data_IF_126503595924
#
_entry.id   IF_126503595924
#
_cell.length_a   1.000
_cell.length_b   1.000
_cell.length_c   1.000
_cell.angle_alpha   90.00
_cell.angle_beta   90.00
_cell.angle_gamma   90.00
#
_symmetry.space_group_name_H-M   'P 1'
#
loop_
_entity.id
_entity.type
_entity.pdbx_description
1 polymer ?
#
# COMPACT_ATOMS: atom_id res chain seq x y z
N UNK A 1 -25.24 -6.61 11.05
CA UNK A 1 -24.21 -5.37 10.93
C UNK A 1 -23.64 -4.98 9.75
N UNK A 2 -23.84 -3.41 9.22
CA UNK A 2 -23.51 -3.49 8.13
C UNK A 2 -22.45 -2.41 8.44
N UNK A 3 -21.54 -2.37 7.82
CA UNK A 3 -20.14 -1.77 7.76
C UNK A 3 -19.79 -1.07 6.27
N UNK A 4 -19.60 0.62 6.14
CA UNK A 4 -19.36 1.57 5.20
C UNK A 4 -18.01 2.05 5.38
N UNK A 5 -17.12 2.02 4.18
CA UNK A 5 -15.82 1.88 3.70
C UNK A 5 -15.91 3.49 2.76
N UNK A 6 -15.28 4.40 3.19
CA UNK A 6 -15.24 5.50 2.24
C UNK A 6 -14.10 6.09 2.59
N UNK A 7 -13.66 6.87 1.58
CA UNK A 7 -12.18 7.98 1.80
C UNK A 7 -12.78 9.11 1.87
N UNK A 8 -12.33 9.74 3.20
CA UNK A 8 -12.77 11.29 2.98
C UNK A 8 -12.30 12.14 3.95
N UNK A 9 -12.14 13.61 4.09
CA UNK A 9 -10.91 14.26 4.34
C UNK A 9 -11.53 14.64 5.57
N UNK A 10 -10.92 14.29 7.13
CA UNK A 10 -10.92 15.07 7.99
C UNK A 10 -10.63 15.95 8.05
N UNK A 11 -11.81 17.45 8.56
CA UNK A 11 -10.99 19.03 9.22
C UNK A 11 -12.25 19.21 10.17
N UNK A 12 -11.08 19.84 11.11
CA UNK A 12 -11.55 20.21 12.21
C UNK A 12 -12.96 19.72 13.58
N UNK A 13 -12.21 17.91 13.48
CA UNK A 13 -13.33 16.68 13.76
C UNK A 13 -14.26 16.40 13.57
N UNK A 14 -14.79 17.06 12.40
CA UNK A 14 -15.67 16.64 11.85
C UNK A 14 -15.44 15.99 10.36
N UNK A 15 -16.03 14.79 9.89
CA UNK A 15 -15.08 13.81 8.89
C UNK A 15 -16.98 13.73 8.17
N UNK A 16 -16.69 14.79 6.49
CA UNK A 16 -17.52 14.10 5.61
C UNK A 16 -18.71 12.97 4.92
N UNK A 17 -19.85 12.35 5.30
CA UNK A 17 -20.37 11.44 4.85
C UNK A 17 -20.58 12.00 3.37
N UNK A 18 -20.29 10.64 2.54
CA UNK A 18 -21.16 10.58 0.92
C UNK A 18 -22.15 11.23 0.96
N UNK A 19 -22.57 11.59 -0.54
CA UNK A 19 -24.41 12.09 -0.05
C UNK A 19 -25.18 10.77 -0.03
N UNK A 20 -25.07 9.72 -0.47
CA UNK A 20 -24.99 8.15 -0.44
C UNK A 20 -25.57 8.00 0.91
N UNK A 21 -24.43 8.12 1.79
CA UNK A 21 -24.82 8.04 3.37
C UNK A 21 -25.46 9.34 4.15
N UNK A 22 -25.56 9.92 3.61
CA UNK A 22 -26.29 11.30 4.35
C UNK A 22 -27.11 10.79 5.58
N UNK A 23 -28.12 10.13 4.99
CA UNK A 23 -29.03 8.94 6.06
C UNK A 23 -28.41 8.38 7.12
N UNK A 24 -27.47 8.82 7.29
CA UNK A 24 -26.56 8.37 9.02
C UNK A 24 -26.61 8.75 9.96
N UNK A 25 -27.01 10.41 9.49
CA UNK A 25 -27.01 11.59 10.32
C UNK A 25 -27.95 11.72 11.33
N UNK A 26 -27.43 11.84 12.55
CA UNK A 26 -27.72 11.70 14.04
C UNK A 26 -28.52 10.45 14.35
N UNK A 27 -27.80 9.35 13.59
CA UNK A 27 -27.75 8.20 14.20
C UNK A 27 -26.17 7.63 14.98
N UNK A 28 -26.50 6.71 16.23
CA UNK A 28 -25.00 6.33 17.10
C UNK A 28 -24.40 5.46 15.99
N UNK A 29 -23.54 5.93 15.58
CA UNK A 29 -22.26 5.02 14.59
C UNK A 29 -21.32 4.76 15.22
N UNK A 30 -20.73 3.90 14.81
CA UNK A 30 -18.68 3.35 14.78
C UNK A 30 -18.16 3.97 14.18
N UNK A 31 -17.34 4.77 14.54
CA UNK A 31 -15.73 4.94 13.09
C UNK A 31 -14.83 4.61 13.16
N UNK A 32 -14.03 4.19 12.15
CA UNK A 32 -12.78 3.78 11.99
C UNK A 32 -11.95 4.26 10.84
N UNK A 33 -11.05 5.12 12.44
CA UNK A 33 -10.08 5.92 10.52
C UNK A 33 -8.97 5.22 10.29
N UNK A 34 -8.52 5.53 9.22
CA UNK A 34 -7.37 4.48 8.93
C UNK A 34 -6.35 5.91 7.98
N UNK A 35 -5.31 5.66 8.58
CA UNK A 35 -5.02 6.78 7.32
C UNK A 35 -4.14 6.43 6.02
N UNK A 36 -4.92 7.33 5.21
CA UNK A 36 -4.56 6.78 3.55
C UNK A 36 -3.54 7.07 3.14
N UNK A 37 -2.86 5.73 3.29
CA UNK A 37 -1.44 5.94 2.43
C UNK A 37 -1.59 5.75 0.73
N UNK A 38 -1.09 6.93 0.30
CA UNK A 38 -1.24 7.68 -0.53
C UNK A 38 -0.63 6.10 -1.52
N UNK A 39 -0.96 5.39 -2.85
CA UNK A 39 -0.61 4.56 -2.97
C UNK A 39 0.59 4.92 -4.40
N UNK A 40 1.09 6.27 -4.39
CA UNK A 40 2.11 6.85 -4.67
C UNK A 40 3.58 6.69 -4.07
N UNK A 41 3.17 6.52 -2.74
CA UNK A 41 4.41 6.17 -1.95
C UNK A 41 4.16 4.54 -2.50
N UNK A 42 4.00 4.03 -2.97
CA UNK A 42 4.60 2.60 -3.13
C UNK A 42 5.13 2.89 -4.39
N UNK A 43 6.30 3.77 -4.43
CA UNK A 43 7.25 3.74 -5.44
C UNK A 43 7.04 1.98 -5.91
N UNK A 44 6.82 1.42 -7.08
CA UNK A 44 7.29 0.24 -7.70
C UNK A 44 8.87 -0.11 -7.62
N UNK A 45 9.10 -0.74 -6.46
CA UNK A 45 10.83 -0.92 -6.55
C UNK A 45 10.56 -1.82 -7.71
N UNK A 46 10.87 -0.76 -9.07
CA UNK A 46 11.44 -1.22 -10.42
C UNK A 46 12.93 -2.69 -10.19
N UNK A 47 12.46 -3.49 -9.62
CA UNK A 47 13.31 -4.71 -9.93
C UNK A 47 14.09 -4.69 -11.32
N UNK A 48 14.42 -3.81 -11.76
CA UNK A 48 15.55 -4.06 -12.83
C UNK A 48 16.21 -5.39 -13.26
N UNK A 49 14.82 -6.74 -13.89
CA UNK A 49 15.81 -7.92 -13.82
C UNK A 49 16.75 -7.41 -15.12
N UNK A 50 18.03 -7.97 -14.64
CA UNK A 50 19.11 -7.76 -15.11
C UNK A 50 19.16 -8.97 -15.96
N UNK A 51 19.50 -9.14 -17.23
CA UNK A 51 19.75 -10.19 -18.19
C UNK A 51 21.11 -10.32 -17.98
N UNK A 52 21.74 -10.81 -17.23
CA UNK A 52 23.46 -11.55 -17.61
C UNK A 52 23.22 -12.51 -18.30
N UNK A 53 24.75 -12.38 -19.50
CA UNK A 53 24.37 -13.19 -20.34
C UNK A 53 26.14 -13.99 -19.91
N UNK A 54 25.92 -15.33 -19.26
CA UNK A 54 26.64 -15.92 -18.76
C UNK A 54 27.43 -16.83 -19.37
N UNK A 55 27.37 -16.52 -21.24
CA UNK A 55 28.22 -17.09 -21.89
C UNK A 55 29.62 -16.81 -22.00
N UNK A 56 30.65 -17.24 -21.33
CA UNK A 56 32.01 -17.28 -20.91
C UNK A 56 31.92 -17.28 -19.50
N UNK A 57 31.29 -16.69 -18.50
CA UNK A 57 31.10 -17.28 -16.99
C UNK A 57 31.54 -18.38 -16.73
N UNK A 58 33.03 -19.25 -15.97
CA UNK A 58 32.90 -20.39 -15.72
C UNK A 58 33.34 -19.95 -14.13
N UNK A 59 31.95 -20.30 -13.58
CA UNK A 59 32.27 -20.50 -11.73
C UNK A 59 33.44 -21.21 -11.50
N UNK A 60 34.62 -20.54 -10.84
CA UNK A 60 35.66 -21.29 -9.76
C UNK A 60 35.51 -22.18 -8.92
N UNK A 61 35.23 -23.25 -8.46
CA UNK A 61 34.34 -24.02 -7.12
C UNK A 61 35.62 -23.98 -6.12
N UNK A 62 36.72 -23.61 -6.75
CA UNK A 62 37.87 -24.00 -6.21
C UNK A 62 38.23 -22.97 -5.34
N UNK A 63 38.94 -21.61 -5.55
CA UNK A 63 38.47 -20.71 -5.44
C UNK A 63 37.51 -20.23 -3.85
N UNK A 64 36.25 -20.54 -4.22
CA UNK A 64 35.17 -19.95 -3.57
C UNK A 64 35.15 -21.17 -2.31
N UNK A 65 35.70 -22.21 -2.09
CA UNK A 65 35.84 -22.99 -1.33
C UNK A 65 37.12 -23.22 -0.39
N UNK A 66 37.52 -21.71 -0.63
CA UNK A 66 39.03 -21.77 -0.26
C UNK A 66 38.91 -21.36 1.37
N UNK A 67 37.36 -21.28 1.81
CA UNK A 67 37.09 -20.68 3.42
C UNK A 67 36.76 -20.87 4.53
#
# INVERSE_FOLDING_TARGET
MQAIEFVSKAHDGVVDLPREYQGWNGKSVRVILLEAVSETARRKAQFKAATISTRGYRFDRDAANER
#
